data_IF_605389928067
#
_entry.id   IF_605389928067
#
_cell.length_a   1.000
_cell.length_b   1.000
_cell.length_c   1.000
_cell.angle_alpha   90.00
_cell.angle_beta   90.00
_cell.angle_gamma   90.00
#
_symmetry.space_group_name_H-M   'P 1'
#
loop_
_entity.id
_entity.type
_entity.pdbx_description
1 polymer ?
#
# COMPACT_ATOMS: atom_id res chain seq x y z
N UNK A 1 12.81 10.28 6.63
CA UNK A 1 13.00 9.96 5.31
C UNK A 1 12.06 9.87 4.62
N UNK A 2 11.95 10.24 2.79
CA UNK A 2 11.25 10.00 2.06
C UNK A 2 9.92 8.85 2.40
N UNK A 3 10.51 7.94 2.62
CA UNK A 3 9.78 6.41 3.25
C UNK A 3 8.38 6.86 3.75
N UNK A 4 8.74 7.52 4.91
CA UNK A 4 7.95 7.97 6.36
C UNK A 4 6.99 9.41 5.97
N UNK A 5 7.53 10.14 5.11
CA UNK A 5 6.54 11.29 4.77
C UNK A 5 5.92 10.66 3.59
N UNK A 6 6.23 9.73 2.70
CA UNK A 6 4.53 9.44 1.96
C UNK A 6 3.85 8.70 2.32
N UNK A 7 4.11 7.72 3.72
CA UNK A 7 3.38 6.92 4.60
C UNK A 7 2.35 7.74 5.35
N UNK A 8 2.99 8.89 5.89
CA UNK A 8 1.53 10.28 6.65
C UNK A 8 1.36 10.79 5.57
N UNK A 9 1.55 10.91 4.55
CA UNK A 9 0.92 11.46 3.36
C UNK A 9 -0.44 10.37 3.09
N UNK A 10 -0.19 9.15 2.96
CA UNK A 10 -1.31 7.93 2.78
C UNK A 10 -2.14 8.03 3.94
N UNK A 11 -2.02 7.86 4.79
CA UNK A 11 -2.09 8.40 6.46
C UNK A 11 -3.37 9.05 6.48
N UNK A 12 -3.00 10.17 6.22
CA UNK A 12 -3.51 12.17 6.10
C UNK A 12 -4.83 11.78 4.73
N UNK A 13 -4.45 11.36 3.69
CA UNK A 13 -5.21 11.28 2.70
C UNK A 13 -6.37 10.25 2.34
N UNK A 14 -6.54 9.01 3.57
CA UNK A 14 -7.58 8.52 3.43
C UNK A 14 -8.46 8.51 5.09
N UNK A 15 -7.62 9.69 6.02
CA UNK A 15 -8.26 9.85 7.42
C UNK A 15 -9.91 10.38 7.24
N UNK A 16 -10.40 11.02 6.11
CA UNK A 16 -11.60 11.16 6.73
C UNK A 16 -12.67 9.77 5.86
N UNK A 17 -11.92 8.78 4.86
CA UNK A 17 -12.59 8.35 4.55
C UNK A 17 -12.75 6.85 5.94
N UNK A 18 -11.58 6.34 6.26
CA UNK A 18 -11.69 5.68 7.55
C UNK A 18 -12.64 6.30 8.58
N UNK A 19 -12.85 7.47 9.04
CA UNK A 19 -13.78 8.10 9.50
C UNK A 19 -15.78 7.71 9.56
N UNK A 20 -15.41 8.08 7.74
CA UNK A 20 -16.95 8.11 7.28
C UNK A 20 -17.35 6.01 7.38
N UNK A 21 -16.34 5.15 6.83
CA UNK A 21 -16.61 4.04 6.71
C UNK A 21 -16.62 3.38 8.32
N UNK A 22 -15.90 4.09 9.47
CA UNK A 22 -16.38 3.37 11.05
C UNK A 22 -17.85 4.42 11.18
N UNK A 23 -18.00 5.27 10.92
CA UNK A 23 -19.43 5.65 10.99
C UNK A 23 -20.45 4.99 10.05
N UNK A 24 -20.82 4.92 8.95
CA UNK A 24 -21.65 3.78 7.80
C UNK A 24 -21.52 2.22 8.33
N UNK A 25 -20.10 1.48 9.19
CA UNK A 25 -20.74 0.25 9.40
C UNK A 25 -20.14 0.35 11.23
N UNK A 26 -20.14 1.07 11.48
CA UNK A 26 -20.04 1.05 12.92
C UNK A 26 -19.26 0.27 13.66
N UNK A 27 -18.09 -0.09 13.21
CA UNK A 27 -16.75 -1.07 12.83
C UNK A 27 -15.66 -0.44 12.71
N UNK A 28 -14.70 -0.57 13.92
CA UNK A 28 -13.11 -0.45 13.98
C UNK A 28 -12.77 -0.33 13.01
N UNK A 29 -12.36 0.88 12.11
CA UNK A 29 -11.60 0.61 10.33
C UNK A 29 -9.93 1.58 10.67
N UNK A 30 -9.29 0.70 10.16
CA UNK A 30 -7.80 1.51 10.56
C UNK A 30 -6.99 1.41 8.73
N UNK A 31 -6.62 2.80 8.47
CA UNK A 31 -5.98 2.56 7.04
C UNK A 31 -4.42 2.20 7.16
N UNK A 32 -4.49 1.16 6.38
CA UNK A 32 -3.18 0.71 5.90
C UNK A 32 -2.21 1.24 5.19
N UNK A 33 -1.16 1.70 5.12
CA UNK A 33 -0.05 2.26 4.69
C UNK A 33 0.66 1.33 3.66
N UNK A 34 0.47 0.80 2.48
CA UNK A 34 1.49 0.21 1.54
C UNK A 34 2.46 1.07 0.76
N UNK A 35 3.40 1.01 1.21
CA UNK A 35 4.41 1.83 0.58
C UNK A 35 5.79 0.90 -0.33
N UNK A 36 5.16 1.03 -1.51
CA UNK A 36 6.49 0.22 -2.35
C UNK A 36 7.72 1.35 -2.74
N UNK A 37 8.67 1.36 -3.15
CA UNK A 37 9.81 2.36 -4.22
C UNK A 37 9.85 1.64 -5.23
N UNK A 38 10.23 2.84 -6.32
CA UNK A 38 10.37 2.08 -8.05
C UNK A 38 11.24 0.41 -7.99
N UNK A 39 12.23 0.78 -7.57
CA UNK A 39 13.31 -0.51 -6.92
C UNK A 39 12.73 -1.72 -6.25
N UNK A 40 11.56 -1.26 -5.73
CA UNK A 40 10.85 -2.37 -5.10
C UNK A 40 11.00 -2.28 -3.21
N UNK A 41 11.57 -0.87 -2.93
CA UNK A 41 12.49 -0.76 -1.59
C UNK A 41 10.49 -1.03 -0.78
N UNK A 42 10.59 -1.95 0.64
CA UNK A 42 9.44 -1.69 1.12
C UNK A 42 10.04 -1.06 2.31
N UNK A 43 9.45 -0.34 3.19
CA UNK A 43 9.67 0.04 4.21
C UNK A 43 9.69 -0.75 5.62
N UNK A 44 10.65 -0.56 5.92
CA UNK A 44 11.00 -1.32 7.75
C UNK A 44 9.88 -1.54 8.24
N UNK A 45 9.10 -2.45 9.14
CA UNK A 45 7.76 -2.38 10.33
C UNK A 45 6.40 -2.36 9.02
N UNK A 46 6.53 -2.98 7.87
CA UNK A 46 5.31 -2.55 7.33
C UNK A 46 4.31 -3.88 7.50
N UNK A 47 5.21 -4.86 8.43
CA UNK A 47 4.63 -6.09 8.77
C UNK A 47 3.78 -6.18 9.88
N UNK A 48 3.66 -4.67 10.68
CA UNK A 48 2.47 -4.25 11.98
C UNK A 48 1.57 -4.29 11.14
N UNK A 49 1.25 -3.56 9.73
CA UNK A 49 0.41 -3.27 9.04
C UNK A 49 -0.48 -4.66 8.62
N UNK A 50 0.84 -5.04 7.98
CA UNK A 50 0.09 -6.68 7.37
C UNK A 50 -0.40 -7.41 8.37
N UNK A 51 -0.16 -7.59 9.46
CA UNK A 51 -0.56 -8.83 10.47
C UNK A 51 -1.86 -8.15 10.98
N UNK A 52 -2.23 -6.92 10.67
CA UNK A 52 -3.72 -6.33 10.88
C UNK A 52 -4.55 -6.76 10.04
N UNK A 53 -4.28 -6.67 9.01
CA UNK A 53 -4.90 -8.04 7.71
C UNK A 53 -5.24 -9.20 7.53
N UNK A 54 -6.21 -9.77 7.94
CA UNK A 54 -6.76 -11.32 7.60
C UNK A 54 -6.14 -11.60 6.20
N UNK A 55 -5.53 -12.59 6.14
CA UNK A 55 -5.42 -12.52 4.64
C UNK A 55 -3.78 -12.22 4.04
N UNK A 56 -3.32 -10.98 4.49
CA UNK A 56 -1.80 -10.68 3.90
C UNK A 56 -1.42 -10.70 4.81
N UNK A 57 -0.09 -12.34 4.27
CA UNK A 57 0.75 -12.87 4.80
C UNK A 57 1.91 -12.74 4.61
N UNK A 58 1.99 -11.65 3.73
CA UNK A 58 3.42 -11.70 3.37
C UNK A 58 3.91 -10.66 2.33
N UNK A 59 4.49 -9.62 3.01
CA UNK A 59 4.72 -8.54 2.20
C UNK A 59 5.63 -8.61 0.98
N UNK A 60 6.33 -9.86 0.78
CA UNK A 60 7.29 -9.86 -0.55
C UNK A 60 6.26 -10.46 -1.88
N UNK A 61 5.12 -10.90 -1.51
CA UNK A 61 4.38 -11.11 -2.74
C UNK A 61 3.66 -9.91 -2.78
N UNK A 62 3.33 -8.95 -1.97
CA UNK A 62 2.51 -7.92 -2.51
C UNK A 62 3.72 -7.16 -3.06
N UNK A 63 5.09 -6.74 -2.91
CA UNK A 63 5.79 -6.18 -3.26
C UNK A 63 6.03 -7.08 -5.17
N UNK A 64 6.16 -8.50 -5.22
CA UNK A 64 6.18 -8.71 -6.02
C UNK A 64 5.40 -8.97 -7.82
N UNK A 65 4.31 -9.00 -6.66
CA UNK A 65 2.87 -8.56 -7.80
C UNK A 65 2.67 -7.06 -8.38
N UNK A 66 3.44 -5.74 -7.23
CA UNK A 66 2.98 -4.83 -7.91
C UNK A 66 4.21 -4.71 -8.82
N UNK A 67 5.60 -5.03 -8.25
CA UNK A 67 6.46 -5.12 -9.47
C UNK A 67 6.37 -5.73 -10.89
N UNK A 68 5.38 -6.80 -10.84
CA UNK A 68 4.86 -7.75 -11.97
C UNK A 68 4.35 -6.30 -12.91
N UNK A 69 3.18 -6.27 -12.26
CA UNK A 69 2.13 -5.10 -12.58
C UNK A 69 2.83 -3.72 -12.99
N UNK A 70 3.70 -3.60 -12.71
CA UNK A 70 4.64 -2.26 -13.12
C UNK A 70 5.55 -2.77 -14.62
N UNK A 71 6.13 -3.92 -14.32
CA UNK A 71 6.63 -4.03 -15.57
C UNK A 71 5.73 -4.21 -16.63
N UNK A 72 5.02 -5.10 -16.70
CA UNK A 72 3.69 -5.59 -17.74
C UNK A 72 3.35 -3.97 -18.18
N UNK A 73 2.58 -3.04 -17.30
CA UNK A 73 2.38 -1.40 -18.09
C UNK A 73 3.45 -0.86 -18.92
N UNK A 74 4.83 -0.84 -18.39
CA UNK A 74 5.91 -0.72 -18.97
C UNK A 74 6.54 -1.29 -20.40
N UNK A 75 6.03 -2.49 -20.50
CA UNK A 75 6.51 -3.08 -21.60
C UNK A 75 4.87 -2.99 -22.69
N UNK A 76 3.65 -2.97 -21.87
CA UNK A 76 2.81 -2.39 -23.52
C UNK A 76 3.25 -1.01 -23.65
N UNK A 77 3.41 -0.24 -22.51
CA UNK A 77 3.50 1.13 -23.03
C UNK A 77 4.19 1.31 -24.05
N UNK A 78 5.52 0.65 -24.10
CA UNK A 78 7.10 0.72 -24.56
C UNK A 78 6.79 -0.08 -26.37
N UNK A 79 5.96 -1.11 -26.04
CA UNK A 79 5.65 -1.59 -27.38
C UNK A 79 4.74 -0.95 -27.99
N UNK A 80 4.12 0.01 -27.69
CA UNK A 80 2.96 0.98 -28.23
C UNK A 80 3.48 1.98 -28.97
N UNK A 81 4.86 2.21 -29.27
CA UNK A 81 6.15 2.72 -30.11
C UNK A 81 7.05 1.74 -30.86
#
# INVERSE_FOLDING_TARGET
>A
DNVSLKEMEKVSKYKDMEMEITRMWNLKTETIPIILGALGIIKKYSDKYIRKTPGLTNIYNIQKIALLGTAHILRKTLSIH
#
